data_IF_286013466685
#
_entry.id   IF_286013466685
#
_cell.length_a   1.000
_cell.length_b   1.000
_cell.length_c   1.000
_cell.angle_alpha   90.00
_cell.angle_beta   90.00
_cell.angle_gamma   90.00
#
_symmetry.space_group_name_H-M   'P 1'
#
loop_
_entity.id
_entity.type
_entity.pdbx_description
1 polymer ?
#
# COMPACT_ATOMS: atom_id res chain seq x y z
N UNK A 1 17.44 31.35 -12.07
CA UNK A 1 15.94 30.72 -12.67
C UNK A 1 15.06 31.47 -11.60
N UNK A 2 13.77 32.32 -11.98
CA UNK A 2 12.93 32.60 -11.36
C UNK A 2 11.93 31.48 -10.92
N UNK A 3 11.23 32.08 -9.80
CA UNK A 3 10.39 30.64 -9.56
C UNK A 3 9.47 29.90 -10.38
N UNK A 4 8.59 30.73 -11.24
CA UNK A 4 8.26 30.24 -12.71
C UNK A 4 8.91 28.96 -13.51
N UNK A 5 10.15 29.81 -13.65
CA UNK A 5 11.19 28.42 -14.18
C UNK A 5 11.24 27.19 -13.27
N UNK A 6 11.37 27.41 -12.34
CA UNK A 6 11.79 26.46 -11.10
C UNK A 6 10.47 25.74 -11.61
N UNK A 7 9.61 25.99 -11.52
CA UNK A 7 7.79 25.10 -11.50
C UNK A 7 7.54 24.55 -12.78
N UNK A 8 8.12 25.53 -13.67
CA UNK A 8 8.42 24.27 -15.39
C UNK A 8 9.28 23.43 -15.11
N UNK A 9 10.29 23.58 -14.53
CA UNK A 9 11.39 22.18 -14.59
C UNK A 9 11.18 21.12 -13.42
N UNK A 10 10.04 21.50 -12.58
CA UNK A 10 9.23 20.11 -11.73
C UNK A 10 8.45 19.74 -11.94
N UNK A 11 7.49 20.58 -12.93
CA UNK A 11 7.06 19.80 -13.46
C UNK A 11 7.12 18.82 -14.51
N UNK A 12 8.10 19.24 -15.05
CA UNK A 12 9.28 18.23 -16.31
C UNK A 12 9.73 17.22 -15.59
N UNK A 13 10.41 17.35 -14.48
CA UNK A 13 10.51 16.55 -14.04
C UNK A 13 9.40 15.10 -13.27
N UNK A 14 8.40 15.75 -12.74
CA UNK A 14 6.78 14.99 -12.50
C UNK A 14 6.89 13.97 -13.59
N UNK A 15 6.38 14.61 -15.11
CA UNK A 15 5.87 14.36 -15.98
C UNK A 15 7.01 13.04 -16.41
N UNK A 16 8.58 12.94 -16.25
CA UNK A 16 9.06 12.08 -16.89
C UNK A 16 9.36 10.96 -15.45
N UNK A 17 9.09 11.24 -14.54
CA UNK A 17 9.00 9.96 -13.49
C UNK A 17 7.70 9.43 -13.80
N UNK A 18 6.42 9.98 -13.92
CA UNK A 18 5.63 9.36 -14.49
C UNK A 18 5.73 8.27 -15.29
N UNK A 19 6.19 8.01 -16.58
CA UNK A 19 6.16 7.76 -17.96
C UNK A 19 7.15 6.60 -16.90
N UNK A 20 8.64 7.30 -16.36
CA UNK A 20 9.51 6.27 -15.74
C UNK A 20 8.92 5.04 -14.66
N UNK A 21 7.76 5.72 -13.64
CA UNK A 21 6.61 4.64 -13.46
C UNK A 21 6.03 3.89 -13.90
N UNK A 22 5.50 3.67 -15.24
CA UNK A 22 4.90 3.09 -15.86
C UNK A 22 5.30 2.08 -16.29
N UNK A 23 6.99 2.17 -16.64
CA UNK A 23 7.67 0.71 -17.01
C UNK A 23 8.13 0.02 -15.70
N UNK A 24 8.12 0.65 -14.59
CA UNK A 24 8.53 -0.10 -13.18
C UNK A 24 7.52 -1.56 -13.36
N UNK A 25 8.67 -2.78 -13.34
CA UNK A 25 8.02 -3.94 -12.78
C UNK A 25 7.39 -4.21 -11.91
N UNK A 26 5.98 -3.94 -11.57
CA UNK A 26 5.28 -4.54 -10.30
C UNK A 26 5.36 -5.27 -10.00
N UNK A 27 5.87 -6.55 -10.70
CA UNK A 27 5.75 -7.44 -10.50
C UNK A 27 7.15 -7.94 -8.93
N UNK A 28 7.85 -7.34 -9.71
CA UNK A 28 9.20 -7.25 -8.89
C UNK A 28 9.28 -6.23 -8.22
N UNK A 29 8.99 -5.03 -8.09
CA UNK A 29 8.87 -3.64 -7.35
C UNK A 29 7.65 -3.00 -7.08
N UNK A 30 6.99 -3.75 -6.36
CA UNK A 30 5.76 -3.88 -6.29
C UNK A 30 4.96 -2.32 -5.05
N UNK A 31 6.11 -1.61 -4.53
CA UNK A 31 5.99 -1.04 -3.26
C UNK A 31 6.26 0.59 -4.25
N UNK A 32 7.73 0.30 -4.48
CA UNK A 32 7.82 1.43 -5.19
C UNK A 32 7.14 1.81 -6.58
N UNK A 33 6.91 0.77 -7.09
CA UNK A 33 5.50 1.39 -8.33
C UNK A 33 4.67 1.84 -7.75
N UNK A 34 3.87 1.22 -6.82
CA UNK A 34 2.82 2.07 -5.98
C UNK A 34 3.11 3.07 -5.72
N UNK A 35 4.28 3.49 -4.80
CA UNK A 35 4.74 4.85 -4.30
C UNK A 35 4.17 5.87 -5.37
N UNK A 36 5.30 5.38 -7.02
CA UNK A 36 5.15 6.55 -8.08
C UNK A 36 3.71 6.39 -8.42
N UNK A 37 2.77 5.53 -8.25
CA UNK A 37 1.76 6.15 -8.82
C UNK A 37 0.53 6.62 -7.82
N UNK A 38 1.16 6.89 -7.06
CA UNK A 38 -0.03 7.23 -5.96
C UNK A 38 0.90 8.40 -5.59
N UNK A 39 1.83 9.28 -6.11
CA UNK A 39 2.53 10.49 -5.48
C UNK A 39 3.10 10.74 -4.08
N UNK A 40 3.32 9.36 -3.80
CA UNK A 40 3.96 9.55 -2.39
C UNK A 40 5.14 9.65 -2.24
N UNK A 41 5.31 10.07 -0.78
CA UNK A 41 6.37 10.49 -0.37
C UNK A 41 6.72 9.61 1.08
N UNK A 42 8.23 9.94 1.49
CA UNK A 42 8.53 9.17 2.59
C UNK A 42 7.94 8.86 3.61
N UNK A 43 7.45 10.26 4.40
CA UNK A 43 6.06 10.22 5.45
C UNK A 43 4.95 8.87 5.12
N UNK A 44 4.24 9.22 3.57
CA UNK A 44 3.25 7.87 3.59
C UNK A 44 3.51 6.82 3.64
N UNK A 45 4.94 6.48 3.33
CA UNK A 45 5.62 5.40 3.39
C UNK A 45 5.09 4.18 4.94
N UNK A 46 5.99 5.45 5.80
CA UNK A 46 6.40 5.38 6.66
C UNK A 46 4.96 5.25 8.08
N UNK A 47 4.14 6.19 7.78
CA UNK A 47 2.79 5.87 8.07
C UNK A 47 2.21 4.65 7.58
N UNK A 48 2.52 4.28 6.48
CA UNK A 48 1.87 2.87 5.70
C UNK A 48 2.23 1.33 6.95
N UNK A 49 3.81 1.64 6.92
CA UNK A 49 4.62 1.06 8.09
C UNK A 49 4.18 0.82 9.40
N UNK A 50 4.04 2.38 10.01
CA UNK A 50 2.94 2.49 11.23
C UNK A 50 1.87 1.88 11.57
N UNK A 51 1.39 2.31 10.61
CA UNK A 51 -0.06 1.30 10.70
C UNK A 51 0.27 -0.06 10.62
N UNK A 52 0.81 -0.97 9.68
CA UNK A 52 0.89 -2.31 9.47
C UNK A 52 1.20 -3.14 11.48
N UNK A 53 2.51 -2.40 11.60
CA UNK A 53 2.73 -2.51 13.05
C UNK A 53 2.18 -2.73 13.83
N UNK A 54 1.12 -1.70 14.17
CA UNK A 54 0.04 -1.45 15.28
C UNK A 54 -0.79 -2.50 14.80
N UNK A 55 -1.12 -3.38 13.72
CA UNK A 55 -2.06 -4.54 13.45
C UNK A 55 -1.14 -5.90 13.71
N UNK A 56 0.04 -6.16 13.48
CA UNK A 56 0.99 -6.96 13.85
C UNK A 56 0.96 -7.25 15.29
N UNK A 57 1.14 -6.36 16.08
CA UNK A 57 1.51 -6.29 17.28
C UNK A 57 0.52 -6.61 17.94
N UNK A 58 -1.07 -6.37 17.93
CA UNK A 58 -2.16 -6.75 18.13
C UNK A 58 -2.35 -8.26 17.59
N UNK A 59 -2.27 -8.75 16.67
CA UNK A 59 -2.26 -10.35 16.37
C UNK A 59 -1.13 -10.91 16.73
N UNK A 60 -0.22 -10.40 17.25
CA UNK A 60 0.97 -11.45 18.18
C UNK A 60 0.44 -11.06 19.72
N UNK A 61 -0.47 -10.35 20.21
CA UNK A 61 -0.97 -10.08 21.48
C UNK A 61 -2.31 -11.15 21.45
N UNK A 62 -2.68 -11.57 20.69
CA UNK A 62 -3.75 -12.36 20.58
C UNK A 62 -5.35 -11.46 20.74
N UNK A 63 -5.39 -10.36 20.30
CA UNK A 63 -6.10 -9.81 20.59
C UNK A 63 -6.97 -9.36 19.17
N UNK A 64 -8.27 -9.54 19.79
CA UNK A 64 -9.45 -9.89 18.65
C UNK A 64 -9.63 -8.30 17.69
N UNK A 65 -9.20 -8.38 16.47
CA UNK A 65 -9.08 -7.48 15.65
C UNK A 65 -10.08 -6.83 14.81
N UNK A 66 -10.66 -6.21 14.67
CA UNK A 66 -11.49 -5.16 13.93
C UNK A 66 -11.17 -4.82 12.49
N UNK A 67 -10.84 -5.68 11.21
CA UNK A 67 -10.46 -5.22 10.49
C UNK A 67 -11.25 -4.29 9.71
N UNK A 68 -12.07 -3.58 9.83
CA UNK A 68 -13.11 -2.03 9.42
C UNK A 68 -12.20 -1.18 9.99
N UNK A 69 -11.31 -1.40 11.21
CA UNK A 69 -10.65 -0.60 11.69
C UNK A 69 -9.07 0.02 10.98
N UNK A 70 -8.58 -1.26 10.75
CA UNK A 70 -7.45 -1.47 9.71
C UNK A 70 -7.23 -0.27 8.47
N UNK A 71 -8.71 -0.90 8.09
CA UNK A 71 -8.89 -0.01 6.47
C UNK A 71 -9.28 1.46 6.58
N UNK A 72 -9.70 1.65 8.07
CA UNK A 72 -10.03 3.27 7.84
C UNK A 72 -8.99 3.88 8.32
N UNK A 73 -8.18 3.42 9.53
CA UNK A 73 -6.45 4.04 9.71
C UNK A 73 -5.73 4.16 8.52
N UNK A 74 -6.13 3.28 7.30
CA UNK A 74 -5.11 3.08 6.31
C UNK A 74 -5.59 4.19 5.35
N UNK A 75 -6.93 4.70 5.18
CA UNK A 75 -7.66 5.48 4.35
C UNK A 75 -7.42 6.92 4.95
N UNK A 76 -7.81 7.24 6.46
CA UNK A 76 -7.66 8.27 7.02
C UNK A 76 -6.28 8.73 7.09
N UNK A 77 -5.30 8.15 7.32
CA UNK A 77 -3.73 8.34 7.25
C UNK A 77 -3.58 8.33 5.97
N UNK A 78 -3.03 8.14 4.86
CA UNK A 78 -2.95 7.98 3.70
C UNK A 78 -4.36 8.84 2.48
N UNK A 79 -5.31 9.30 3.35
CA UNK A 79 -6.28 10.09 2.16
C UNK A 79 -6.24 9.28 0.74
N UNK A 80 -6.60 8.23 1.02
CA UNK A 80 -7.06 6.90 0.22
C UNK A 80 -8.71 6.24 0.15
N UNK A 81 -8.95 6.48 -1.67
CA UNK A 81 -10.18 4.98 -1.11
C UNK A 81 -9.68 3.81 -0.88
N UNK A 82 -10.61 3.18 -1.15
CA UNK A 82 -11.04 1.62 -0.35
C UNK A 82 -10.47 0.44 -1.74
N UNK A 83 -10.45 1.15 -2.37
CA UNK A 83 -9.59 -0.01 -3.72
C UNK A 83 -8.33 0.50 -4.14
N UNK A 84 -7.71 1.91 -3.72
CA UNK A 84 -6.21 2.09 -3.32
C UNK A 84 -5.92 0.96 -2.01
N UNK A 85 -6.40 1.23 -0.58
CA UNK A 85 -6.37 0.36 0.31
C UNK A 85 -5.70 -1.06 -0.38
N UNK A 86 -6.51 -1.84 -1.16
CA UNK A 86 -6.54 -3.13 -1.69
C UNK A 86 -5.36 -3.06 -2.08
N UNK A 87 -4.79 -2.46 -3.28
CA UNK A 87 -3.08 -2.17 -3.70
C UNK A 87 -2.39 -1.30 -2.92
N UNK A 88 -2.59 -0.90 -1.75
CA UNK A 88 -1.45 -1.02 -0.80
C UNK A 88 -1.23 -2.56 -0.50
N UNK A 89 -2.61 -3.28 -0.14
CA UNK A 89 -2.18 -4.43 0.94
C UNK A 89 -1.16 -5.41 0.11
N UNK A 90 -2.15 -5.44 -1.30
CA UNK A 90 -1.23 -6.58 -1.93
C UNK A 90 0.56 -5.78 -2.77
N UNK A 91 0.38 -4.75 -2.51
CA UNK A 91 1.93 -4.37 -3.25
C UNK A 91 2.97 -4.91 -1.54
N UNK A 92 2.33 -4.56 -0.62
CA UNK A 92 3.34 -4.73 0.76
C UNK A 92 3.52 -6.54 0.65
N UNK A 93 2.24 -7.03 0.64
CA UNK A 93 2.04 -8.47 0.80
C UNK A 93 3.29 -9.52 -0.27
N UNK A 94 3.30 -8.54 -1.59
CA UNK A 94 3.83 -9.13 -2.62
C UNK A 94 5.40 -8.71 -2.62
N UNK A 95 5.84 -7.67 -2.02
CA UNK A 95 7.18 -7.31 -1.34
C UNK A 95 7.53 -8.38 0.01
N UNK A 96 6.68 -8.61 0.09
CA UNK A 96 6.98 -10.00 1.35
C UNK A 96 7.17 -9.27 2.63
N UNK A 97 6.57 -8.23 3.10
CA UNK A 97 6.32 -7.09 4.27
C UNK A 97 4.62 -7.47 4.92
N UNK A 98 5.04 -7.45 5.55
CA UNK A 98 3.87 -7.58 6.93
C UNK A 98 2.51 -9.16 6.40
N UNK A 99 3.55 -9.79 5.43
CA UNK A 99 2.49 -10.92 5.60
C UNK A 99 1.19 -11.60 6.51
N UNK A 100 1.82 -11.72 7.46
CA UNK A 100 0.95 -12.06 8.39
C UNK A 100 -0.35 -11.19 8.39
N UNK A 101 0.15 -10.06 8.86
CA UNK A 101 -1.23 -9.06 8.40
C UNK A 101 -2.11 -8.84 7.34
N UNK A 102 -1.66 -8.77 6.51
CA UNK A 102 -2.09 -9.05 4.88
C UNK A 102 -3.12 -10.36 4.68
N UNK A 103 -2.20 -11.19 5.21
CA UNK A 103 -2.81 -12.72 5.32
C UNK A 103 -4.03 -12.95 5.93
N UNK A 104 -4.34 -12.47 7.11
CA UNK A 104 -5.60 -11.99 8.37
C UNK A 104 -6.27 -10.86 7.84
N UNK A 105 -6.17 -10.08 7.34
CA UNK A 105 -7.26 -8.90 6.79
C UNK A 105 -7.55 -9.25 5.58
N UNK A 106 -7.28 -10.43 4.40
CA UNK A 106 -7.98 -10.87 3.18
C UNK A 106 -8.59 -12.10 4.09
N UNK A 107 -8.26 -12.87 4.86
CA UNK A 107 -8.91 -14.39 5.66
C UNK A 107 -10.48 -13.52 6.16
N UNK A 108 -10.86 -11.73 6.92
CA UNK A 108 -11.34 -11.48 7.39
C UNK A 108 -12.58 -11.14 6.51
N UNK A 109 -12.77 -11.54 5.19
CA UNK A 109 -13.98 -11.17 4.63
C UNK A 109 -14.50 -12.57 4.28
N UNK A 110 -13.63 -14.01 4.52
CA UNK A 110 -14.63 -15.25 4.72
C UNK A 110 -15.09 -15.54 3.40
N UNK A 111 -16.46 -15.67 3.18
CA UNK A 111 -16.80 -16.05 2.15
C UNK A 111 -16.74 -15.09 1.07
N UNK A 112 -16.27 -13.81 1.44
CA UNK A 112 -16.91 -12.87 0.30
C UNK A 112 -15.10 -12.28 -0.32
N UNK A 113 -14.32 -12.88 0.05
CA UNK A 113 -12.59 -12.47 -0.76
C UNK A 113 -12.72 -11.69 -1.75
N UNK A 114 -12.55 -10.45 -1.86
CA UNK A 114 -12.32 -10.15 -3.28
C UNK A 114 -11.21 -11.05 -4.21
N UNK A 115 -11.50 -10.92 -5.46
CA UNK A 115 -10.81 -11.78 -6.22
C UNK A 115 -9.10 -11.65 -6.60
N UNK A 116 -8.79 -10.33 -6.38
CA UNK A 116 -7.38 -9.86 -6.22
C UNK A 116 -6.37 -10.37 -4.91
N UNK A 117 -7.18 -10.65 -3.78
CA UNK A 117 -6.94 -11.45 -2.27
C UNK A 117 -6.48 -12.84 -2.62
N UNK A 118 -7.18 -13.61 -3.57
CA UNK A 118 -6.93 -15.06 -3.61
C UNK A 118 -5.38 -15.36 -4.01
N UNK A 119 -4.64 -14.39 -4.58
CA UNK A 119 -2.97 -14.60 -4.61
C UNK A 119 -2.60 -14.84 -3.17
N UNK A 120 -2.66 -13.74 -1.96
CA UNK A 120 -2.52 -14.23 -0.60
C UNK A 120 -2.78 -15.34 0.08
N UNK A 121 -4.64 -15.64 0.10
CA UNK A 121 -4.97 -17.18 0.39
C UNK A 121 -4.31 -18.08 -0.21
N UNK A 122 -4.12 -18.05 -1.35
CA UNK A 122 -3.39 -19.31 -2.01
C UNK A 122 -2.19 -20.06 -1.73
N UNK A 123 -1.38 -18.71 -1.18
CA UNK A 123 0.35 -19.03 -0.78
C UNK A 123 0.51 -19.34 0.03
N UNK A 124 -0.66 -19.21 1.37
CA UNK A 124 -0.21 -18.97 2.57
C UNK A 124 -1.62 -20.62 3.16
N UNK A 125 -1.82 -21.40 2.53
CA UNK A 125 -2.26 -22.79 2.29
C UNK A 125 -1.03 -23.51 2.38
#
# INVERSE_FOLDING_TARGET
MNLTEISKEIEKLKYHISILGDIIDYHNHPVESLTISMDWNERNINRTHDIFEKYDEKLSNNEKLKWYEFENDLKDELDIEYQMVKQVILAFYKNHQWTDVCYQYALSFGPNIPAEFYQIIRHNN
#
